data_IF_443400350870
#
_entry.id   IF_443400350870
#
_cell.length_a   1.000
_cell.length_b   1.000
_cell.length_c   1.000
_cell.angle_alpha   90.00
_cell.angle_beta   90.00
_cell.angle_gamma   90.00
#
_symmetry.space_group_name_H-M   'P 1'
#
loop_
_entity.id
_entity.type
_entity.pdbx_description
1 polymer ?
#
# COMPACT_ATOMS: atom_id res chain seq x y z
N UNK A 1 -14.93 -28.79 -0.56
CA UNK A 1 -13.95 -27.49 0.18
C UNK A 1 -14.26 -26.17 -0.73
N UNK A 2 -15.05 -25.46 -0.14
CA UNK A 2 -15.46 -24.50 -0.41
C UNK A 2 -13.99 -23.32 -0.32
N UNK A 3 -13.35 -22.96 -1.12
CA UNK A 3 -12.64 -21.94 -1.64
C UNK A 3 -13.41 -20.74 -0.76
N UNK A 4 -13.41 -20.44 0.52
CA UNK A 4 -13.68 -19.20 1.07
C UNK A 4 -12.87 -17.76 0.08
N UNK A 5 -13.49 -17.44 -1.02
CA UNK A 5 -13.16 -16.27 -1.49
C UNK A 5 -13.10 -15.50 -0.41
N UNK A 6 -11.80 -15.22 0.00
CA UNK A 6 -12.07 -14.12 1.18
C UNK A 6 -12.25 -12.72 0.14
N UNK A 7 -13.51 -12.32 0.34
CA UNK A 7 -13.83 -10.57 -0.39
C UNK A 7 -12.73 -9.78 0.38
N UNK A 8 -11.77 -8.88 -0.13
CA UNK A 8 -10.79 -7.81 0.51
C UNK A 8 -11.37 -7.12 0.06
N UNK A 9 -10.43 -6.14 0.06
CA UNK A 9 -10.35 -4.62 -0.02
C UNK A 9 -10.56 -4.50 -1.58
N UNK A 10 -11.30 -4.04 -1.97
CA UNK A 10 -11.29 -3.84 -3.41
C UNK A 10 -10.23 -2.58 -4.13
N UNK A 11 -10.27 -1.14 -3.00
CA UNK A 11 -9.09 -0.34 -2.88
C UNK A 11 -8.42 -0.49 -1.46
N UNK A 12 -7.40 0.34 -1.16
CA UNK A 12 -7.08 0.85 -0.76
C UNK A 12 -6.54 2.07 -0.77
N UNK A 13 -6.46 3.57 -0.54
CA UNK A 13 -5.69 4.59 -0.49
C UNK A 13 -4.94 4.87 0.73
N UNK A 14 -3.40 4.96 0.27
CA UNK A 14 -2.73 5.21 1.33
C UNK A 14 -1.76 6.65 0.76
N UNK A 15 -1.69 7.56 2.10
CA UNK A 15 -1.19 8.80 2.20
C UNK A 15 0.68 7.99 2.20
N UNK A 16 1.06 9.03 1.10
CA UNK A 16 2.87 8.87 1.69
C UNK A 16 3.64 10.12 2.25
N UNK A 17 4.49 9.84 3.07
CA UNK A 17 5.62 10.37 3.30
C UNK A 17 6.80 9.93 3.04
N UNK A 18 7.91 10.39 2.69
CA UNK A 18 7.95 11.89 1.82
C UNK A 18 7.34 12.13 0.74
N UNK A 19 6.78 13.04 0.32
CA UNK A 19 6.47 13.59 -1.09
C UNK A 19 6.68 13.76 -1.58
N UNK A 20 7.73 12.80 -2.24
CA UNK A 20 8.43 13.88 -3.31
C UNK A 20 8.59 12.47 -4.84
N UNK A 21 8.89 13.03 -6.14
CA UNK A 21 8.64 12.44 -6.83
C UNK A 21 9.99 11.14 -6.97
N UNK A 22 10.67 10.87 -6.15
CA UNK A 22 11.14 9.49 -6.07
C UNK A 22 10.41 8.61 -5.67
N UNK A 23 9.52 8.93 -4.26
CA UNK A 23 9.05 8.46 -3.25
C UNK A 23 7.34 7.99 -4.78
N UNK A 24 6.79 8.96 -5.10
CA UNK A 24 5.54 8.57 -5.52
C UNK A 24 5.88 7.38 -7.47
N UNK A 25 6.97 7.77 -7.81
CA UNK A 25 7.82 6.76 -8.96
C UNK A 25 8.00 5.48 -8.60
N UNK A 26 8.65 5.34 -7.58
CA UNK A 26 9.10 3.70 -6.30
C UNK A 26 7.71 3.33 -6.15
N UNK A 27 6.79 3.74 -5.17
CA UNK A 27 5.40 3.69 -5.26
C UNK A 27 4.43 2.58 -6.27
N UNK A 28 4.88 3.79 -7.85
CA UNK A 28 3.98 3.21 -8.72
C UNK A 28 4.35 1.90 -9.41
N UNK A 29 5.25 1.34 -9.23
CA UNK A 29 6.02 0.27 -9.77
C UNK A 29 5.13 -1.16 -9.27
N UNK A 30 4.60 -1.64 -9.95
CA UNK A 30 4.27 -2.82 -9.81
C UNK A 30 4.76 -3.53 -9.03
N UNK A 31 5.91 -3.90 -8.93
CA UNK A 31 7.11 -4.81 -7.76
C UNK A 31 6.80 -4.67 -6.69
N UNK A 32 6.65 -3.23 -6.20
CA UNK A 32 6.28 -2.63 -5.20
C UNK A 32 5.28 -2.84 -4.07
N UNK A 33 3.99 -2.52 -5.59
CA UNK A 33 2.25 -2.94 -5.53
C UNK A 33 2.62 -4.36 -5.14
N UNK A 34 3.20 -5.49 -6.02
CA UNK A 34 2.81 -6.41 -5.87
C UNK A 34 3.66 -7.27 -4.35
N UNK A 35 4.06 -6.38 -3.25
CA UNK A 35 5.13 -6.58 -2.44
C UNK A 35 4.03 -6.49 -1.43
N UNK A 36 3.52 -5.06 -1.19
CA UNK A 36 2.58 -4.25 -0.39
C UNK A 36 1.26 -5.50 -0.41
N UNK A 37 1.31 -5.64 -1.43
CA UNK A 37 -0.19 -7.03 -1.46
C UNK A 37 0.00 -8.09 -0.59
N UNK A 38 1.21 -8.92 -0.64
CA UNK A 38 1.77 -9.78 -0.05
C UNK A 38 1.89 -9.57 1.54
N UNK A 39 2.73 -8.63 1.83
CA UNK A 39 3.26 -8.25 3.48
C UNK A 39 2.15 -7.87 3.98
N UNK A 40 0.82 -7.53 3.55
CA UNK A 40 0.09 -6.55 4.07
C UNK A 40 -1.01 -7.68 4.22
N UNK A 41 -1.14 -8.63 3.42
CA UNK A 41 -2.36 -9.74 3.40
C UNK A 41 -2.72 -9.63 5.23
N UNK A 42 -4.17 -9.56 4.69
CA UNK A 42 -4.10 -9.53 6.52
C UNK A 42 -5.51 -8.19 6.90
N UNK A 43 -6.01 -8.12 8.20
CA UNK A 43 -6.99 -7.20 8.24
C UNK A 43 -5.78 -5.92 7.74
N UNK A 44 -6.64 -4.71 7.91
CA UNK A 44 -6.53 -3.18 7.47
C UNK A 44 -8.09 -2.29 8.36
N UNK A 45 -7.38 -1.13 8.87
CA UNK A 45 -8.01 -0.16 9.21
C UNK A 45 -7.81 0.97 8.79
N UNK A 46 -8.49 1.93 8.46
CA UNK A 46 -8.19 3.61 8.43
C UNK A 46 -7.28 3.97 9.62
N UNK A 47 -6.57 4.71 9.04
CA UNK A 47 -5.51 4.78 10.36
C UNK A 47 -4.60 4.56 10.97
N UNK A 48 -4.68 3.22 10.63
CA UNK A 48 -3.02 2.25 10.35
C UNK A 48 -2.20 3.11 9.41
N UNK A 49 -0.70 2.90 10.34
CA UNK A 49 0.10 3.52 9.56
C UNK A 49 1.27 2.63 9.89
N UNK A 50 2.10 2.33 8.44
CA UNK A 50 3.20 1.98 8.24
C UNK A 50 4.38 1.88 8.10
N UNK A 51 5.81 1.41 8.92
CA UNK A 51 6.85 2.14 8.09
C UNK A 51 7.48 1.25 6.92
N UNK A 52 7.74 1.69 5.87
CA UNK A 52 8.48 0.85 4.34
C UNK A 52 9.58 1.59 4.04
N UNK A 53 9.61 0.62 3.20
CA UNK A 53 10.89 1.47 2.61
C UNK A 53 10.93 1.25 0.63
N UNK A 54 11.02 1.90 -0.11
CA UNK A 54 10.91 1.74 -1.44
C UNK A 54 12.61 1.88 -1.76
N UNK A 55 12.87 1.37 -3.04
CA UNK A 55 13.57 1.39 -3.70
C UNK A 55 14.08 2.71 -4.67
N UNK A 56 14.92 3.33 -4.74
CA UNK A 56 15.16 4.43 -5.52
C UNK A 56 15.44 4.59 -6.87
N UNK A 57 16.55 3.73 -6.98
CA UNK A 57 17.31 3.23 -8.07
C UNK A 57 18.72 3.49 -7.73
N UNK A 58 19.56 2.24 -8.77
CA UNK A 58 21.26 2.37 -8.23
C UNK A 58 21.84 1.78 -6.73
N UNK A 59 20.70 0.97 -6.17
CA UNK A 59 20.93 0.50 -5.12
C UNK A 59 20.46 1.52 -4.12
N UNK A 60 20.12 2.03 -4.18
CA UNK A 60 19.63 3.54 -2.47
C UNK A 60 18.04 2.50 -2.31
N UNK A 61 17.67 2.71 -0.90
CA UNK A 61 16.58 2.29 -0.53
C UNK A 61 16.07 4.14 0.13
N UNK A 62 15.02 4.04 0.49
CA UNK A 62 14.67 5.36 1.30
C UNK A 62 13.03 4.82 1.75
N UNK A 63 13.24 5.19 3.37
CA UNK A 63 12.11 4.68 4.46
C UNK A 63 11.04 5.69 3.87
N UNK A 64 9.59 4.79 3.81
CA UNK A 64 8.75 6.17 3.21
C UNK A 64 7.43 5.26 4.88
N UNK A 65 6.49 6.70 5.19
CA UNK A 65 5.10 6.06 5.90
C UNK A 65 4.29 5.79 4.87
N UNK A 66 3.74 5.03 5.00
CA UNK A 66 1.97 4.53 4.28
C UNK A 66 1.20 4.87 5.58
N UNK A 67 0.09 5.56 5.02
CA UNK A 67 -1.05 5.51 6.18
C UNK A 67 -2.41 5.22 5.42
N UNK A 68 -2.96 4.70 6.11
CA UNK A 68 -4.40 4.14 5.34
C UNK A 68 -5.67 5.49 5.85
N UNK A 69 -5.70 5.79 4.49
CA UNK A 69 -6.60 7.38 4.09
C UNK A 69 -8.49 6.74 4.22
N UNK A 70 -8.17 5.20 2.95
CA UNK A 70 -9.64 4.99 3.21
C UNK A 70 -9.84 3.34 2.53
N UNK A 71 -10.38 2.81 2.92
CA UNK A 71 -10.85 1.19 2.71
C UNK A 71 -12.17 0.97 1.97
N UNK A 72 -12.15 0.83 0.57
CA UNK A 72 -13.07 0.31 -0.45
C UNK A 72 -13.32 -0.89 -0.33
N UNK A 73 -14.66 -1.37 -0.03
CA UNK A 73 -15.42 -3.38 0.26
C UNK A 73 -14.65 -3.80 1.54
N UNK A 74 -14.32 -4.87 2.04
CA UNK A 74 -14.37 -5.49 2.87
C UNK A 74 -12.59 -4.97 3.49
N UNK A 75 -12.54 -4.77 5.01
CA UNK A 75 -11.15 -4.24 5.68
C UNK A 75 -9.91 -5.60 5.76
N UNK A 76 -9.74 -5.85 4.59
CA UNK A 76 -8.75 -6.93 4.49
C UNK A 76 -7.90 -7.30 3.06
N UNK A 77 -6.91 -6.63 3.23
CA UNK A 77 -5.96 -7.06 1.93
C UNK A 77 -5.68 -7.97 2.09
N UNK A 78 -6.03 -8.45 -0.03
CA UNK A 78 -5.61 -9.89 -0.82
C UNK A 78 -5.12 -9.60 -1.82
N UNK A 79 -4.48 -10.74 -2.23
CA UNK A 79 -3.62 -10.58 -3.90
C UNK A 79 -4.49 -9.37 -4.65
N UNK A 80 -5.58 -9.04 -4.64
CA UNK A 80 -6.82 -8.65 -5.87
C UNK A 80 -6.79 -7.07 -5.35
N UNK A 81 -6.38 -7.04 -4.24
CA UNK A 81 -6.59 -5.47 -3.56
C UNK A 81 -5.53 -4.21 -4.23
N UNK A 82 -6.36 -3.30 -4.62
CA UNK A 82 -6.07 -2.55 -5.25
C UNK A 82 -5.21 -1.16 -4.71
N UNK A 83 -3.86 -0.65 -4.70
CA UNK A 83 -3.87 0.34 -4.02
C UNK A 83 -3.69 1.40 -4.62
N UNK A 84 -3.85 2.62 -3.75
CA UNK A 84 -3.76 3.58 -4.54
C UNK A 84 -3.05 5.15 -3.18
N UNK A 85 -1.99 5.53 -4.32
CA UNK A 85 -0.80 6.46 -3.68
C UNK A 85 -1.68 7.93 -3.73
N UNK A 86 -1.66 8.66 -2.68
CA UNK A 86 -1.39 10.24 -2.64
C UNK A 86 -0.38 10.63 -1.81
N UNK A 87 0.02 12.02 -1.92
CA UNK A 87 0.64 12.69 -1.03
C UNK A 87 -0.03 13.12 0.31
N UNK A 88 0.90 12.55 1.20
CA UNK A 88 0.06 13.26 2.54
C UNK A 88 -0.02 14.39 3.03
N UNK A 89 -0.90 15.18 2.80
CA UNK A 89 -1.24 16.71 3.51
C UNK A 89 -1.41 16.90 5.14
N UNK A 90 -1.25 17.53 5.79
CA UNK A 90 -1.54 18.23 6.75
C UNK A 90 -2.75 18.53 7.51
#
# INVERSE_FOLDING_TARGET
MTKSNRQGAETVVLSYTPTDDRTSSALSADSYRAYLRRTRDGPIAVGDEFEEFVNCGCGTTRDVTLRVEAVVGTPVVTRETQFVFEPYTE
#
